data_IF_445034790005
#
_entry.id   IF_445034790005
#
_cell.length_a   1.000
_cell.length_b   1.000
_cell.length_c   1.000
_cell.angle_alpha   90.00
_cell.angle_beta   90.00
_cell.angle_gamma   90.00
#
_symmetry.space_group_name_H-M   'P 1'
#
loop_
_entity.id
_entity.type
_entity.pdbx_description
1 polymer ?
#
# COMPACT_ATOMS: atom_id res chain seq x y z
N UNK A 1 -28.63 9.37 -0.21
CA UNK A 1 -27.18 9.35 -0.66
C UNK A 1 -26.91 8.50 -1.65
N UNK A 2 -25.55 7.83 -2.41
CA UNK A 2 -25.71 7.31 -3.48
C UNK A 2 -25.00 5.97 -2.80
N UNK A 3 -25.56 4.46 -2.94
CA UNK A 3 -25.33 3.84 -2.55
C UNK A 3 -24.30 3.14 -2.81
N UNK A 4 -24.31 2.93 -4.38
CA UNK A 4 -23.37 2.59 -5.37
C UNK A 4 -21.87 2.77 -5.35
N UNK A 5 -21.63 4.55 -4.95
CA UNK A 5 -20.36 5.68 -4.63
C UNK A 5 -19.96 4.59 -3.02
N UNK A 6 -21.02 4.05 -2.47
CA UNK A 6 -20.23 3.81 -1.03
C UNK A 6 -19.74 2.60 -1.14
N UNK A 7 -20.52 1.60 -1.70
CA UNK A 7 -20.15 0.29 -1.99
C UNK A 7 -18.36 0.24 -2.24
N UNK A 8 -18.49 0.68 -3.32
CA UNK A 8 -16.91 1.25 -4.17
C UNK A 8 -16.06 1.65 -2.99
N UNK A 9 -16.74 2.81 -2.15
CA UNK A 9 -16.21 3.21 -1.46
C UNK A 9 -15.30 2.33 -0.45
N UNK A 10 -15.99 1.29 0.60
CA UNK A 10 -15.75 0.29 1.27
C UNK A 10 -14.85 -0.21 -0.04
N UNK A 11 -15.16 -0.82 -0.70
CA UNK A 11 -14.35 -1.97 -1.80
C UNK A 11 -12.83 -1.24 -1.80
N UNK A 12 -12.40 -0.16 -2.24
CA UNK A 12 -11.27 0.71 -2.93
C UNK A 12 -10.39 0.70 -0.76
N UNK A 13 -11.27 0.71 -0.10
CA UNK A 13 -10.35 0.84 1.27
C UNK A 13 -10.26 -0.37 1.82
N UNK A 14 -11.08 -1.37 1.55
CA UNK A 14 -10.42 -3.39 1.85
C UNK A 14 -9.61 -3.58 1.09
N UNK A 15 -9.03 -3.21 -0.06
CA UNK A 15 -8.15 -3.24 -0.96
C UNK A 15 -6.40 -3.03 -0.06
N UNK A 16 -6.75 -1.59 0.59
CA UNK A 16 -5.62 -1.18 1.37
C UNK A 16 -5.62 -2.35 2.55
N UNK A 17 -6.44 -1.79 3.35
CA UNK A 17 -6.69 -2.73 5.04
C UNK A 17 -8.09 -3.55 4.95
N UNK A 18 -6.90 -5.09 4.21
CA UNK A 18 -8.41 -5.81 3.92
C UNK A 18 -8.57 -6.56 5.75
N UNK A 19 -8.35 -6.46 6.95
CA UNK A 19 -8.81 -6.85 7.83
C UNK A 19 -9.23 -5.79 8.70
N UNK A 20 -9.05 -4.73 7.95
CA UNK A 20 -10.13 -3.30 8.94
C UNK A 20 -11.67 -3.61 9.33
N UNK A 21 -11.87 -4.40 10.42
CA UNK A 21 -13.34 -4.69 11.57
C UNK A 21 -14.36 -3.83 10.95
N UNK A 22 -13.81 -2.43 11.28
CA UNK A 22 -14.98 -1.14 10.87
C UNK A 22 -15.81 -0.88 9.74
N UNK A 23 -14.69 -1.21 8.78
CA UNK A 23 -14.88 -1.20 6.96
C UNK A 23 -15.49 -2.65 7.13
N UNK A 24 -15.33 -3.96 7.24
CA UNK A 24 -15.92 -5.09 7.20
C UNK A 24 -17.91 -4.89 7.77
N UNK A 25 -17.91 -4.53 8.55
CA UNK A 25 -18.72 -4.40 9.55
C UNK A 25 -19.84 -3.18 8.13
N UNK A 26 -19.31 -1.92 8.01
CA UNK A 26 -19.58 -1.80 6.90
C UNK A 26 -19.81 -2.32 4.89
N UNK A 27 -19.35 -3.30 5.02
CA UNK A 27 -19.63 -3.66 3.71
C UNK A 27 -21.04 -5.02 4.07
N UNK A 28 -20.70 -4.97 5.74
CA UNK A 28 -21.83 -6.59 5.64
C UNK A 28 -22.83 -5.69 6.11
N UNK A 29 -23.19 -4.05 6.79
CA UNK A 29 -24.03 -3.25 6.82
C UNK A 29 -24.89 -3.22 4.93
N UNK A 30 -23.86 -2.71 4.14
CA UNK A 30 -24.33 -2.31 2.77
C UNK A 30 -24.85 -3.48 1.81
N UNK A 31 -24.67 -4.86 2.17
CA UNK A 31 -24.70 -6.35 1.41
C UNK A 31 -26.72 -6.59 2.11
N UNK A 32 -27.10 -5.67 3.61
CA UNK A 32 -27.86 -6.02 3.39
C UNK A 32 -29.03 -5.35 3.00
N UNK A 33 -29.03 -4.32 2.27
CA UNK A 33 -29.39 -3.60 1.33
C UNK A 33 -29.98 -3.79 0.10
N UNK A 34 -31.72 -3.82 0.34
CA UNK A 34 -32.26 -4.28 -0.94
C UNK A 34 -31.80 -3.95 -2.01
N UNK A 35 -31.08 -2.70 -2.16
CA UNK A 35 -30.35 -1.77 -3.29
C UNK A 35 -29.07 -2.11 -3.53
N UNK A 36 -28.99 -2.78 -2.66
CA UNK A 36 -27.28 -3.10 -3.23
C UNK A 36 -26.50 -4.66 -3.70
N UNK A 37 -25.92 -4.75 -4.73
CA UNK A 37 -25.46 -6.18 -5.64
C UNK A 37 -23.96 -5.90 -5.04
N UNK A 38 -23.63 -7.06 -5.04
CA UNK A 38 -22.05 -7.71 -5.30
C UNK A 38 -21.24 -6.96 -6.06
N UNK A 39 -21.64 -6.52 -7.13
CA UNK A 39 -20.98 -6.18 -8.30
C UNK A 39 -20.78 -4.59 -7.70
N UNK A 40 -21.58 -4.07 -6.83
CA UNK A 40 -21.42 -2.55 -6.40
C UNK A 40 -20.08 -2.54 -5.34
N UNK A 41 -19.59 -3.45 -5.24
CA UNK A 41 -18.08 -3.51 -4.53
C UNK A 41 -16.93 -3.72 -5.51
N UNK A 42 -17.19 -2.83 -6.29
CA UNK A 42 -15.54 -3.02 -7.08
C UNK A 42 -15.01 -2.12 -6.74
N UNK A 43 -13.82 -1.88 -6.19
CA UNK A 43 -12.83 -0.84 -5.99
C UNK A 43 -12.64 0.36 -6.93
N UNK A 44 -12.39 1.35 -6.94
CA UNK A 44 -12.16 2.51 -8.00
C UNK A 44 -10.92 2.20 -8.59
N UNK A 45 -10.95 2.43 -9.94
CA UNK A 45 -9.77 2.56 -11.02
C UNK A 45 -8.77 2.79 -10.64
N UNK A 46 -8.36 4.32 -10.23
CA UNK A 46 -7.85 4.43 -9.50
C UNK A 46 -6.70 3.87 -8.57
N UNK A 47 -7.35 3.28 -7.54
CA UNK A 47 -6.72 2.19 -6.33
C UNK A 47 -6.09 1.26 -6.62
N UNK A 48 -6.75 0.76 -7.97
CA UNK A 48 -6.63 -0.59 -8.81
C UNK A 48 -4.47 -0.01 -9.69
N UNK A 49 -4.60 1.16 -10.34
CA UNK A 49 -3.74 1.63 -10.64
C UNK A 49 -2.57 2.14 -9.65
N UNK A 50 -2.66 2.26 -8.61
CA UNK A 50 -1.83 2.57 -7.36
C UNK A 50 -1.03 1.92 -6.75
N UNK A 51 -2.14 0.72 -6.58
CA UNK A 51 -1.39 -0.62 -6.22
C UNK A 51 -0.19 -1.42 -7.37
N UNK A 52 -0.72 -1.12 -8.82
CA UNK A 52 0.06 -1.69 -10.37
C UNK A 52 1.45 -1.17 -10.00
N UNK A 53 1.12 0.16 -10.23
CA UNK A 53 2.47 1.18 -10.00
C UNK A 53 3.21 0.88 -8.55
N UNK A 54 2.50 0.53 -7.81
CA UNK A 54 3.49 0.39 -6.06
C UNK A 54 4.05 -1.10 -6.50
N UNK A 55 3.60 -2.17 -7.43
CA UNK A 55 4.28 -3.50 -7.11
C UNK A 55 5.25 -3.59 -8.83
N UNK A 56 4.98 -2.54 -9.80
CA UNK A 56 6.09 -2.81 -10.56
C UNK A 56 7.21 -1.87 -10.10
N UNK A 57 7.47 -0.81 -9.66
CA UNK A 57 8.43 0.25 -8.50
C UNK A 57 9.18 -1.41 -7.75
N UNK A 58 8.50 -2.21 -6.98
CA UNK A 58 9.33 -2.85 -5.80
C UNK A 58 9.80 -4.10 -6.88
N UNK A 59 9.20 -4.46 -8.28
CA UNK A 59 9.81 -5.20 -9.26
C UNK A 59 11.46 -4.97 -9.92
N UNK A 60 10.55 -3.33 -10.20
CA UNK A 60 12.15 -2.51 -10.62
C UNK A 60 13.26 -2.71 -9.38
N UNK A 61 12.55 -1.88 -8.47
CA UNK A 61 14.07 -1.83 -7.61
C UNK A 61 14.85 -2.99 -7.02
N UNK A 62 13.82 -4.78 -6.93
CA UNK A 62 14.55 -5.73 -6.85
C UNK A 62 15.57 -5.80 -8.13
N UNK A 63 15.24 -5.82 -9.24
CA UNK A 63 15.49 -6.20 -10.37
C UNK A 63 17.13 -5.38 -10.14
N UNK A 64 16.99 -3.95 -10.07
CA UNK A 64 18.25 -3.61 -9.81
C UNK A 64 19.01 -3.44 -9.13
N UNK A 65 18.42 -4.04 -7.93
CA UNK A 65 19.50 -4.60 -6.58
C UNK A 65 19.89 -6.13 -6.76
N UNK A 66 19.40 -6.85 -7.89
CA UNK A 66 19.62 -8.16 -7.80
C UNK A 66 20.91 -8.05 -9.09
N UNK A 67 20.67 -7.37 -10.07
CA UNK A 67 21.41 -7.10 -11.49
C UNK A 67 22.59 -6.02 -11.32
N UNK A 68 22.68 -5.07 -10.45
CA UNK A 68 23.60 -4.12 -10.46
C UNK A 68 24.44 -4.01 -9.01
N UNK A 69 25.91 -4.60 -9.13
CA UNK A 69 26.87 -4.36 -8.06
C UNK A 69 27.29 -3.17 -8.22
N UNK A 70 27.05 -2.41 -7.20
CA UNK A 70 27.30 -0.82 -7.18
C UNK A 70 28.89 -0.81 -6.65
N UNK A 71 29.53 -0.45 -7.44
CA UNK A 71 30.74 -0.54 -6.89
C UNK A 71 31.70 0.75 -6.92
N UNK A 72 31.43 1.77 -5.49
CA UNK A 72 31.30 2.78 -5.59
C UNK A 72 31.43 3.32 -4.01
N UNK A 73 31.15 2.47 -3.17
CA UNK A 73 31.28 2.79 -1.49
C UNK A 73 32.22 1.71 -1.05
N UNK A 74 33.76 1.77 -1.51
CA UNK A 74 34.73 0.97 -0.95
C UNK A 74 35.72 2.23 -0.91
N UNK A 75 35.52 3.54 0.04
CA UNK A 75 36.33 4.27 0.26
C UNK A 75 36.36 4.34 1.76
N UNK A 76 37.25 4.42 2.01
CA UNK A 76 38.28 3.97 3.40
C UNK A 76 37.49 4.82 4.82
N UNK A 77 36.05 4.63 5.70
CA UNK A 77 35.85 5.44 6.46
C UNK A 77 35.31 3.91 7.65
N UNK A 78 35.77 3.89 8.73
CA UNK A 78 35.78 3.49 9.75
C UNK A 78 34.02 3.33 10.02
N UNK A 79 33.41 2.03 10.18
CA UNK A 79 31.78 1.78 10.29
C UNK A 79 31.76 2.55 11.43
N UNK A 80 31.14 3.80 11.23
CA UNK A 80 30.04 4.41 11.89
C UNK A 80 28.77 4.30 11.73
N UNK A 81 28.09 4.23 12.72
CA UNK A 81 26.95 3.60 12.76
C UNK A 81 26.34 4.13 11.94
N UNK A 82 25.85 3.62 10.79
CA UNK A 82 24.92 4.70 9.97
C UNK A 82 23.40 3.52 10.48
N UNK A 83 22.52 4.46 10.89
CA UNK A 83 21.71 4.01 11.66
C UNK A 83 20.87 2.69 10.86
N UNK A 84 20.63 1.77 11.23
CA UNK A 84 20.10 0.63 10.48
C UNK A 84 18.31 0.99 9.99
N UNK A 85 18.82 1.20 8.74
CA UNK A 85 17.25 1.52 8.00
C UNK A 85 16.91 0.01 7.84
N UNK A 86 16.40 -0.30 8.74
CA UNK A 86 16.22 -1.73 8.90
C UNK A 86 14.90 -1.63 7.76
N UNK A 87 15.34 -1.81 6.59
CA UNK A 87 14.48 -2.51 5.44
C UNK A 87 14.16 -3.84 6.20
N UNK A 88 13.05 -4.17 6.92
CA UNK A 88 12.58 -5.59 7.49
C UNK A 88 12.30 -6.05 6.15
N UNK A 89 13.11 -7.00 5.77
CA UNK A 89 13.02 -8.50 4.24
C UNK A 89 11.76 -8.39 4.85
N UNK A 90 11.15 -8.41 3.56
CA UNK A 90 9.81 -8.92 3.57
C UNK A 90 9.41 -10.29 3.37
N UNK A 91 9.83 -10.76 4.40
CA UNK A 91 9.23 -12.25 4.12
C UNK A 91 7.91 -12.34 3.89
N UNK A 92 7.61 -13.15 3.00
CA UNK A 92 6.47 -13.63 2.46
C UNK A 92 5.60 -14.45 3.20
N UNK A 93 5.16 -14.16 4.28
CA UNK A 93 4.74 -15.03 4.83
C UNK A 93 3.09 -15.09 4.28
N UNK A 94 2.25 -15.76 4.73
CA UNK A 94 1.33 -16.73 3.46
C UNK A 94 -0.17 -16.10 4.23
N UNK A 95 -0.51 -15.49 2.64
CA UNK A 95 -2.30 -15.09 3.17
C UNK A 95 -2.17 -14.05 4.21
N UNK A 96 -1.83 -12.50 3.89
CA UNK A 96 -2.39 -11.22 4.04
C UNK A 96 -1.92 -10.35 3.40
N UNK A 97 -2.35 -9.17 2.63
CA UNK A 97 -1.45 -8.07 1.80
C UNK A 97 -1.45 -7.72 2.80
N UNK A 98 0.05 -6.91 2.59
CA UNK A 98 0.56 -6.10 3.59
C UNK A 98 0.51 -4.99 2.91
N UNK A 99 -0.02 -3.63 3.29
CA UNK A 99 0.51 -2.47 3.27
C UNK A 99 1.99 -2.05 3.97
N UNK A 100 2.71 -1.33 2.84
CA UNK A 100 3.98 -0.60 3.10
C UNK A 100 3.40 0.69 3.31
N UNK A 101 3.11 1.33 4.41
CA UNK A 101 3.43 2.98 4.78
C UNK A 101 4.47 3.07 4.97
N UNK A 102 5.18 3.93 3.96
CA UNK A 102 6.61 4.22 3.68
C UNK A 102 6.89 6.00 4.93
N UNK A 103 7.15 5.55 5.78
CA UNK A 103 7.36 6.75 6.17
C UNK A 103 8.57 7.97 5.88
N UNK A 104 8.30 8.57 5.25
CA UNK A 104 9.33 9.63 4.33
C UNK A 104 9.56 10.25 5.42
N UNK A 105 10.28 10.58 6.19
CA UNK A 105 10.91 11.29 7.05
C UNK A 105 10.91 12.56 6.06
N UNK A 106 9.82 13.66 6.70
CA UNK A 106 10.28 14.74 6.25
C UNK A 106 9.72 15.24 4.59
N UNK A 107 8.05 15.55 4.69
CA UNK A 107 7.54 16.30 3.72
C UNK A 107 6.62 17.07 4.43
N UNK A 108 6.88 18.21 5.13
CA UNK A 108 5.97 19.14 5.61
C UNK A 108 5.09 19.76 4.12
N UNK A 109 3.51 19.76 3.98
CA UNK A 109 2.60 20.07 3.27
C UNK A 109 2.60 21.17 3.57
N UNK A 110 3.17 22.00 2.65
CA UNK A 110 2.82 24.29 2.87
C UNK A 110 1.31 24.25 3.54
N UNK A 111 0.84 24.63 4.52
CA UNK A 111 -0.52 25.58 5.01
C UNK A 111 -0.55 26.52 3.86
N UNK A 112 -0.87 26.84 2.81
CA UNK A 112 -1.38 28.05 2.64
C UNK A 112 -2.22 28.56 3.66
N UNK A 113 -1.90 30.05 4.07
CA UNK A 113 -3.68 30.45 4.66
C UNK A 113 -4.11 30.85 4.15
#
# INVERSE_FOLDING_TARGET
>A
GNLKKACEAVASYLVFFPADETMLINKEYYLKLPKVQNEHFIPREETINYIHRQEYEIQLLNFIGDEFVFQGLSGNEKKKKVNEVKYTSVSLINNKRLILVVKIRNFQRPVHK
#
